data_IF_879174109717
#
_entry.id   IF_879174109717
#
_cell.length_a   1.000
_cell.length_b   1.000
_cell.length_c   1.000
_cell.angle_alpha   90.00
_cell.angle_beta   90.00
_cell.angle_gamma   90.00
#
_symmetry.space_group_name_H-M   'P 1'
#
loop_
_entity.id
_entity.type
_entity.pdbx_description
1 polymer ?
#
# COMPACT_ATOMS: atom_id res chain seq x y z
N UNK A 1 9.89 -22.07 -47.56
CA UNK A 1 10.31 -20.90 -46.68
C UNK A 1 9.40 -20.76 -45.56
N UNK A 2 9.76 -20.02 -45.14
CA UNK A 2 8.57 -21.04 -43.29
C UNK A 2 7.53 -19.28 -43.41
N UNK A 3 6.50 -19.85 -42.86
CA UNK A 3 5.27 -18.62 -42.78
C UNK A 3 5.67 -18.62 -41.16
N UNK A 4 5.58 -17.62 -41.13
CA UNK A 4 5.86 -16.84 -39.63
C UNK A 4 4.75 -16.76 -38.98
N UNK A 5 4.70 -17.67 -37.84
CA UNK A 5 3.50 -18.13 -36.68
C UNK A 5 3.47 -17.09 -35.98
N UNK A 6 3.20 -15.70 -36.10
CA UNK A 6 3.03 -14.42 -34.88
C UNK A 6 1.72 -14.50 -34.76
N UNK A 7 1.58 -15.23 -33.67
CA UNK A 7 0.30 -15.47 -32.34
C UNK A 7 0.93 -14.82 -31.58
N UNK A 8 0.33 -13.29 -31.36
CA UNK A 8 0.39 -12.80 -30.03
C UNK A 8 0.34 -14.10 -29.15
N UNK A 9 1.20 -14.33 -28.16
CA UNK A 9 0.73 -14.95 -26.61
C UNK A 9 0.06 -13.94 -26.13
N UNK A 10 -0.81 -14.84 -25.95
CA UNK A 10 -1.92 -13.99 -24.68
C UNK A 10 -1.18 -14.50 -23.24
N UNK A 11 -0.47 -13.03 -23.09
CA UNK A 11 0.06 -13.61 -21.46
C UNK A 11 -1.26 -13.57 -20.68
N UNK A 12 -2.01 -14.32 -20.45
CA UNK A 12 -2.63 -14.57 -19.22
C UNK A 12 -2.15 -14.20 -18.02
N UNK A 13 -1.50 -13.45 -17.39
CA UNK A 13 -1.09 -12.88 -15.75
C UNK A 13 -2.54 -12.99 -14.66
N UNK A 14 -2.17 -14.28 -14.45
CA UNK A 14 -2.97 -14.77 -13.08
C UNK A 14 -2.69 -13.33 -12.21
N UNK A 15 -3.69 -12.41 -12.08
CA UNK A 15 -3.07 -11.37 -11.18
C UNK A 15 -3.78 -12.75 -9.85
N UNK A 16 -2.92 -12.20 -8.57
CA UNK A 16 -2.92 -13.09 -7.68
C UNK A 16 -3.47 -12.22 -6.35
N UNK A 17 -4.87 -13.59 -6.23
CA UNK A 17 -5.68 -12.27 -4.72
C UNK A 17 -5.43 -13.12 -3.59
N UNK A 18 -5.52 -12.54 -2.73
CA UNK A 18 -5.31 -13.49 -0.71
C UNK A 18 -6.61 -12.73 -0.19
N UNK A 19 -7.01 -13.57 0.01
CA UNK A 19 -8.78 -13.58 1.06
C UNK A 19 -8.30 -13.46 2.20
N UNK A 20 -8.62 -12.53 3.17
CA UNK A 20 -9.15 -12.41 4.60
C UNK A 20 -7.46 -13.03 5.83
N UNK A 21 -6.39 -12.47 4.67
CA UNK A 21 -4.97 -13.14 5.78
C UNK A 21 -4.88 -12.31 6.95
N UNK A 22 -4.47 -13.16 7.97
CA UNK A 22 -4.40 -12.73 9.35
C UNK A 22 -3.23 -11.42 9.29
N UNK A 23 -3.65 -10.23 10.28
CA UNK A 23 -2.88 -9.44 10.38
C UNK A 23 -1.70 -9.65 12.09
N UNK A 24 -0.63 -9.52 11.55
CA UNK A 24 0.20 -9.09 10.01
C UNK A 24 0.17 -10.11 9.36
N UNK A 25 0.14 -9.72 7.94
CA UNK A 25 0.49 -10.36 6.93
C UNK A 25 1.30 -9.85 6.28
N UNK A 26 2.77 -10.80 5.30
CA UNK A 26 3.55 -10.33 4.47
C UNK A 26 3.31 -10.99 3.10
N UNK A 27 3.57 -10.72 2.06
CA UNK A 27 3.05 -10.84 0.90
C UNK A 27 4.12 -11.03 -0.16
N UNK A 28 4.61 -11.95 -0.82
CA UNK A 28 5.62 -11.74 -1.93
C UNK A 28 5.45 -11.12 -3.05
N UNK A 29 5.93 -10.12 -3.84
CA UNK A 29 5.46 -9.77 -4.73
C UNK A 29 6.61 -9.65 -5.60
N UNK A 30 6.39 -10.12 -6.70
CA UNK A 30 7.24 -10.58 -8.09
C UNK A 30 7.67 -9.47 -8.88
N UNK A 31 7.03 -8.38 -8.84
CA UNK A 31 7.74 -7.03 -9.78
C UNK A 31 6.14 -5.75 -9.34
N UNK A 32 7.24 -4.59 -8.74
CA UNK A 32 6.40 -3.87 -8.26
C UNK A 32 6.96 -2.90 -9.42
N UNK A 33 6.03 -2.83 -10.58
CA UNK A 33 6.64 -1.77 -11.56
C UNK A 33 5.13 -0.93 -12.15
N UNK A 34 5.59 -0.37 -13.23
CA UNK A 34 4.60 0.98 -13.63
C UNK A 34 3.19 0.13 -14.29
N UNK A 35 2.99 -1.25 -14.37
CA UNK A 35 2.11 -2.14 -15.21
C UNK A 35 1.62 -3.32 -13.75
N UNK A 36 1.77 -3.25 -13.20
CA UNK A 36 1.26 -3.44 -11.57
C UNK A 36 0.83 -2.50 -10.44
N UNK A 37 -0.66 -2.88 -10.42
CA UNK A 37 -1.14 -2.06 -9.24
C UNK A 37 -1.33 -3.28 -7.83
N UNK A 38 -1.20 -2.92 -6.36
CA UNK A 38 -1.66 -3.16 -5.66
C UNK A 38 -2.52 -2.39 -4.99
N UNK A 39 -3.95 -3.23 -5.02
CA UNK A 39 -5.16 -3.16 -4.34
C UNK A 39 -5.34 -4.22 -2.86
N UNK A 40 -5.76 -3.42 -2.03
CA UNK A 40 -6.26 -3.84 -0.84
C UNK A 40 -7.36 -3.34 -0.52
N UNK A 41 -8.04 -3.88 0.05
CA UNK A 41 -9.62 -4.40 0.63
C UNK A 41 -9.33 -4.02 1.89
N UNK A 42 -9.67 -3.21 2.72
CA UNK A 42 -9.48 -3.57 4.21
C UNK A 42 -10.47 -2.72 5.25
N UNK A 43 -10.25 -3.10 6.57
CA UNK A 43 -11.30 -2.29 7.43
C UNK A 43 -9.98 -1.95 9.04
N UNK A 44 -10.27 -0.46 8.79
CA UNK A 44 -9.39 -0.29 10.44
C UNK A 44 -10.56 -0.77 11.45
N UNK A 45 -9.42 -1.09 12.37
CA UNK A 45 -9.74 -1.21 13.79
C UNK A 45 -9.66 -0.36 14.75
N UNK A 46 -11.24 0.30 15.22
CA UNK A 46 -11.02 1.03 16.73
C UNK A 46 -10.10 0.27 17.69
N UNK A 47 -9.50 0.81 18.38
CA UNK A 47 -8.41 0.26 19.30
C UNK A 47 -8.54 1.73 20.61
N UNK A 48 -8.39 1.36 21.98
CA UNK A 48 -8.41 2.19 23.00
C UNK A 48 -7.36 3.49 22.76
N UNK A 49 -6.33 3.16 22.31
CA UNK A 49 -5.33 4.17 21.68
C UNK A 49 -5.68 4.99 20.06
N UNK A 50 -6.51 4.44 19.46
CA UNK A 50 -7.30 4.90 18.61
C UNK A 50 -6.84 3.23 17.35
N UNK A 51 -6.57 4.16 16.23
CA UNK A 51 -6.58 3.17 15.22
C UNK A 51 -5.17 3.43 14.12
N UNK A 52 -3.87 2.65 14.50
CA UNK A 52 -3.06 3.28 13.59
C UNK A 52 -2.43 1.52 12.67
N UNK A 53 -2.84 1.37 11.61
CA UNK A 53 -1.82 -0.13 10.74
C UNK A 53 -1.03 0.71 10.21
N UNK A 54 -0.36 -0.07 9.17
CA UNK A 54 0.92 -0.15 8.02
C UNK A 54 0.61 -0.40 6.77
N UNK A 55 1.14 -0.12 6.07
CA UNK A 55 1.55 -1.24 4.76
C UNK A 55 2.64 -0.61 4.69
N UNK A 56 3.75 -1.90 4.41
CA UNK A 56 5.32 -1.23 4.17
C UNK A 56 5.37 -2.06 2.65
N UNK A 57 5.97 -1.44 1.36
CA UNK A 57 6.76 -2.06 0.88
C UNK A 57 8.47 -2.42 1.05
N UNK A 58 8.33 -3.47 1.28
CA UNK A 58 9.46 -3.71 1.83
C UNK A 58 10.51 -4.54 0.84
N UNK A 59 12.15 -4.50 1.11
CA UNK A 59 12.91 -4.76 0.37
C UNK A 59 13.60 -5.72 1.36
N UNK A 60 13.43 -6.50 1.98
CA UNK A 60 14.49 -7.50 2.89
C UNK A 60 14.12 -6.63 4.44
N UNK A 61 15.03 -6.34 5.18
CA UNK A 61 14.97 -5.31 6.40
C UNK A 61 14.36 -3.74 5.69
N UNK A 62 14.81 -3.53 4.55
CA UNK A 62 14.45 -1.85 4.40
C UNK A 62 13.01 -1.80 3.94
N UNK A 63 11.83 -0.89 4.07
CA UNK A 63 11.05 -0.07 4.06
C UNK A 63 11.39 0.58 2.44
N UNK A 64 11.11 0.39 1.63
CA UNK A 64 10.83 1.31 0.45
C UNK A 64 9.90 2.38 0.63
N UNK A 65 8.94 1.92 0.55
CA UNK A 65 7.71 3.00 1.45
C UNK A 65 7.09 2.23 2.57
N UNK A 66 6.31 3.19 3.14
CA UNK A 66 5.75 2.89 4.02
C UNK A 66 4.31 3.51 4.01
N UNK A 67 3.29 3.68 3.89
CA UNK A 67 1.75 3.99 4.79
C UNK A 67 1.45 3.34 5.52
N UNK A 68 1.44 5.41 6.36
CA UNK A 68 1.04 4.77 8.22
C UNK A 68 -0.01 5.62 7.98
N UNK A 69 -1.28 5.10 8.31
CA UNK A 69 -2.42 5.81 8.76
C UNK A 69 -2.77 5.95 10.37
N UNK A 70 -2.90 7.26 10.55
CA UNK A 70 -2.73 7.58 11.96
C UNK A 70 -3.92 7.92 13.03
N UNK A 71 -4.87 7.53 13.49
CA UNK A 71 -6.04 8.25 13.49
C UNK A 71 -5.84 7.86 15.41
N UNK A 72 -6.01 8.89 15.78
CA UNK A 72 -6.03 9.21 17.47
C UNK A 72 -7.00 9.65 18.21
N UNK A 73 -7.94 9.12 19.38
CA UNK A 73 -8.73 9.74 19.78
C UNK A 73 -8.14 10.74 20.65
N UNK A 74 -8.71 12.08 20.72
CA UNK A 74 -8.26 13.37 21.31
C UNK A 74 -9.19 13.29 22.73
N UNK A 75 -10.73 13.55 22.21
CA UNK A 75 -11.74 13.64 23.18
C UNK A 75 -12.55 12.48 23.12
N UNK A 76 -13.65 11.73 23.30
CA UNK A 76 -14.76 10.83 23.39
C UNK A 76 -15.55 10.70 22.19
N UNK A 77 -15.37 12.10 21.03
CA UNK A 77 -15.83 11.99 20.10
C UNK A 77 -14.79 12.60 18.95
N UNK A 78 -13.93 13.34 18.81
CA UNK A 78 -12.93 13.74 18.11
C UNK A 78 -11.75 12.95 17.77
N UNK A 79 -11.21 13.27 16.68
CA UNK A 79 -10.12 12.10 16.21
C UNK A 79 -9.31 13.14 15.59
N UNK A 80 -7.90 13.28 16.05
CA UNK A 80 -6.85 13.58 15.13
C UNK A 80 -6.40 12.60 13.89
N UNK A 81 -5.98 12.59 12.92
CA UNK A 81 -6.15 11.93 11.62
C UNK A 81 -5.04 12.32 10.87
N UNK A 82 -4.17 11.37 10.54
CA UNK A 82 -3.28 12.14 9.37
C UNK A 82 -2.68 10.26 8.71
N UNK A 83 -2.53 10.61 7.20
CA UNK A 83 -1.66 9.70 6.49
C UNK A 83 -0.70 9.91 6.15
N UNK A 84 0.42 9.47 7.07
CA UNK A 84 1.64 9.66 6.70
C UNK A 84 2.86 8.27 5.98
N UNK A 85 3.79 9.15 5.34
CA UNK A 85 4.22 8.25 4.15
C UNK A 85 6.07 8.34 4.62
N UNK A 86 7.07 7.32 4.20
CA UNK A 86 7.95 7.27 4.96
C UNK A 86 8.96 5.93 4.02
N UNK A 87 9.97 6.36 4.26
CA UNK A 87 11.28 5.19 3.98
C UNK A 87 11.70 4.80 5.41
N UNK A 88 12.59 3.35 5.34
CA UNK A 88 13.39 3.54 6.37
C UNK A 88 14.19 1.98 5.50
N UNK A 89 15.16 3.51 5.62
CA UNK A 89 16.32 2.68 5.05
C UNK A 89 18.05 2.46 5.35
N UNK A 90 18.57 1.52 5.56
CA UNK A 90 20.03 1.15 6.58
C UNK A 90 19.83 1.62 7.42
N UNK A 91 18.64 1.05 8.18
CA UNK A 91 18.54 1.15 9.87
C UNK A 91 18.18 2.22 10.51
N UNK A 92 17.26 3.35 9.64
CA UNK A 92 17.15 4.22 9.75
C UNK A 92 15.74 4.78 9.10
N UNK A 93 14.84 5.46 9.50
CA UNK A 93 13.28 6.42 9.30
C UNK A 93 14.53 7.46 8.45
N UNK A 94 13.69 7.27 7.54
CA UNK A 94 13.81 8.94 6.44
C UNK A 94 13.03 10.03 7.04
N UNK A 95 12.95 11.35 6.15
CA UNK A 95 12.14 12.34 6.77
C UNK A 95 10.58 11.62 6.44
N UNK A 96 9.66 12.33 7.14
CA UNK A 96 8.38 12.04 7.08
C UNK A 96 7.55 13.11 6.05
N UNK A 97 6.51 12.27 5.23
CA UNK A 97 5.83 12.91 4.49
C UNK A 97 4.49 12.60 5.21
N UNK A 98 3.97 13.70 5.40
CA UNK A 98 2.03 14.16 5.96
C UNK A 98 1.54 14.03 4.81
N UNK A 99 -0.26 13.68 4.36
CA UNK A 99 -0.35 14.05 3.37
C UNK A 99 -1.60 15.39 3.71
N UNK A 100 -1.63 16.07 2.73
CA UNK A 100 -1.83 17.85 3.23
C UNK A 100 -3.27 18.14 3.35
N UNK A 101 -4.16 16.77 2.96
CA UNK A 101 -5.37 16.55 3.29
C UNK A 101 -6.14 15.94 4.66
N UNK A 102 -7.39 16.31 4.50
CA UNK A 102 -7.85 15.39 5.77
C UNK A 102 -8.45 13.95 5.22
N UNK A 103 -7.62 13.01 6.27
CA UNK A 103 -7.70 11.80 6.47
C UNK A 103 -8.85 11.24 6.19
N UNK A 104 -9.82 10.41 5.14
CA UNK A 104 -10.40 10.56 4.45
C UNK A 104 -10.94 8.71 5.60
N UNK A 105 -9.89 8.34 6.05
CA UNK A 105 -10.11 7.40 6.88
C UNK A 105 -10.86 7.00 8.20
N UNK A 106 -11.73 6.13 8.54
CA UNK A 106 -12.84 6.43 9.65
C UNK A 106 -12.30 4.60 10.39
N UNK A 107 -12.75 4.66 11.63
CA UNK A 107 -11.91 3.60 11.98
C UNK A 107 -13.45 2.30 12.26
N UNK A 108 -14.58 2.35 11.58
CA UNK A 108 -15.97 1.82 11.17
C UNK A 108 -15.69 2.18 9.82
N UNK A 109 -14.98 2.50 8.70
CA UNK A 109 -15.00 2.32 7.16
C UNK A 109 -14.36 0.97 6.81
N UNK A 110 -14.93 0.74 6.12
CA UNK A 110 -14.69 -0.43 4.81
C UNK A 110 -13.50 0.56 3.59
N UNK A 111 -12.51 0.32 3.58
CA UNK A 111 -11.48 1.14 2.11
C UNK A 111 -10.82 0.59 1.19
N UNK A 112 -10.70 0.56 0.21
CA UNK A 112 -9.93 -0.11 -1.27
C UNK A 112 -8.89 1.43 -1.30
N UNK A 113 -7.51 0.87 -0.83
CA UNK A 113 -6.44 1.32 -1.30
C UNK A 113 -5.70 0.35 -2.11
N UNK A 114 -5.27 2.02 -3.16
CA UNK A 114 -4.47 1.32 -4.53
C UNK A 114 -3.59 2.25 -4.33
N UNK A 115 -2.41 1.32 -4.89
CA UNK A 115 -0.81 1.72 -4.88
C UNK A 115 -0.55 1.40 -6.42
N UNK A 116 -0.16 2.70 -6.93
CA UNK A 116 0.03 2.73 -8.73
C UNK A 116 1.66 3.39 -8.66
N UNK A 117 2.66 2.47 -8.88
CA UNK A 117 3.61 3.15 -9.63
C UNK A 117 3.84 3.52 -10.94
N UNK A 118 4.44 4.46 -11.08
CA UNK A 118 4.94 5.38 -12.16
C UNK A 118 6.04 5.13 -12.70
N UNK A 119 6.13 5.71 -14.46
CA UNK A 119 7.80 5.21 -15.07
C UNK A 119 8.27 6.35 -14.20
N UNK A 120 8.09 7.67 -13.50
CA UNK A 120 8.60 9.09 -13.20
C UNK A 120 9.14 8.72 -11.60
N UNK A 121 9.46 7.81 -11.12
CA UNK A 121 9.76 7.44 -9.88
C UNK A 121 8.84 8.15 -8.66
N UNK A 122 7.78 7.84 -8.77
CA UNK A 122 6.79 7.67 -8.03
C UNK A 122 5.41 6.68 -7.50
N UNK A 123 5.31 6.67 -6.41
CA UNK A 123 3.87 5.41 -6.48
C UNK A 123 2.33 7.10 -6.28
N UNK A 124 1.54 6.47 -6.81
CA UNK A 124 0.22 7.50 -6.75
C UNK A 124 -0.45 6.70 -5.89
N UNK A 125 -1.17 7.05 -5.12
CA UNK A 125 -2.21 6.76 -3.98
C UNK A 125 -3.26 7.04 -3.88
N UNK A 126 -4.36 6.01 -4.08
CA UNK A 126 -6.15 6.31 -3.92
C UNK A 126 -6.36 5.95 -2.62
N UNK A 127 -7.79 6.13 -2.00
CA UNK A 127 -8.53 5.21 -1.42
C UNK A 127 -9.92 5.59 -1.96
N UNK A 128 -9.99 4.75 -2.36
CA UNK A 128 -11.60 4.51 -3.10
C UNK A 128 -12.05 5.12 -4.37
N UNK A 129 -10.71 4.89 -4.90
CA UNK A 129 -10.50 5.41 -6.41
C UNK A 129 -10.26 6.76 -6.47
N UNK A 130 -10.06 7.37 -5.54
CA UNK A 130 -9.59 8.77 -5.56
C UNK A 130 -8.40 8.87 -4.94
N UNK A 131 -7.86 9.81 -5.75
CA UNK A 131 -6.14 10.20 -5.83
C UNK A 131 -6.53 10.83 -4.36
N UNK A 132 -5.59 10.27 -4.04
CA UNK A 132 -4.82 10.97 -2.11
C UNK A 132 -3.74 11.51 -2.62
N UNK A 133 -2.48 10.73 -2.98
CA UNK A 133 -1.21 11.67 -2.87
C UNK A 133 -0.39 10.78 -3.82
N UNK A 134 0.64 11.16 -4.10
CA UNK A 134 1.78 11.26 -4.81
C UNK A 134 2.74 10.93 -3.92
N UNK A 135 3.82 10.07 -3.61
CA UNK A 135 4.74 9.39 -3.02
C UNK A 135 6.03 9.31 -4.16
N UNK A 136 6.81 10.07 -3.45
CA UNK A 136 8.00 9.99 -4.65
C UNK A 136 9.07 9.11 -4.58
N UNK A 137 9.72 7.85 -4.54
CA UNK A 137 10.19 7.17 -4.81
C UNK A 137 11.49 7.63 -4.31
N UNK A 138 12.30 7.38 -2.67
CA UNK A 138 13.18 7.76 -2.45
C UNK A 138 14.99 6.08 -2.84
N UNK A 139 13.98 4.93 -3.15
CA UNK A 139 14.39 4.36 -3.84
C UNK A 139 13.58 3.24 -4.69
N UNK A 140 14.81 2.93 -5.78
CA UNK A 140 13.62 2.60 -6.76
C UNK A 140 12.59 1.50 -6.54
N UNK A 141 11.10 1.98 -6.60
CA UNK A 141 10.30 0.59 -6.74
C UNK A 141 10.14 -0.61 -7.37
N UNK A 142 10.83 -0.86 -8.11
CA UNK A 142 11.56 -2.22 -8.36
C UNK A 142 12.25 -2.88 -7.81
N UNK A 143 12.91 -2.46 -6.57
CA UNK A 143 13.08 -3.11 -5.28
C UNK A 143 12.18 -3.89 -4.69
N UNK A 144 11.17 -3.46 -4.71
CA UNK A 144 10.46 -4.03 -3.63
C UNK A 144 9.89 -5.32 -3.86
N UNK A 145 10.23 -6.25 -2.62
CA UNK A 145 9.76 -7.85 -2.57
C UNK A 145 8.50 -8.61 -2.24
N UNK A 146 8.18 -7.68 -1.19
CA UNK A 146 7.03 -7.95 -0.64
C UNK A 146 6.05 -6.84 0.03
N UNK A 147 4.68 -7.02 0.45
CA UNK A 147 4.15 -5.82 1.06
C UNK A 147 3.65 -6.56 2.01
N UNK A 148 4.28 -5.56 3.26
CA UNK A 148 3.65 -6.50 4.86
C UNK A 148 2.59 -5.36 5.26
N UNK A 149 1.29 -5.90 5.67
CA UNK A 149 0.28 -5.34 6.02
C UNK A 149 -0.06 -5.73 7.81
N UNK A 150 -0.09 -4.62 8.40
CA UNK A 150 -0.13 -5.00 9.75
C UNK A 150 -0.41 -3.65 10.71
N UNK A 151 -0.57 -4.19 12.51
CA UNK A 151 -1.41 -2.93 13.05
C UNK A 151 -3.04 -3.08 13.64
N UNK A 152 -3.80 -2.07 13.89
CA UNK A 152 -4.83 -2.25 13.99
C UNK A 152 -5.97 -1.87 12.49
N UNK A 153 -5.88 -3.22 11.82
CA UNK A 153 -6.69 -3.24 10.53
C UNK A 153 -6.74 -5.09 10.35
N UNK A 154 -8.39 -5.34 9.96
CA UNK A 154 -8.70 -6.43 9.04
C UNK A 154 -8.60 -6.04 7.76
N UNK A 155 -8.17 -7.42 7.03
CA UNK A 155 -7.87 -7.52 5.60
C UNK A 155 -8.83 -8.36 5.10
N UNK A 156 -9.29 -7.47 4.17
CA UNK A 156 -10.51 -8.70 3.54
C UNK A 156 -9.97 -9.38 2.03
N UNK A 157 -9.07 -8.40 1.23
CA UNK A 157 -8.06 -8.65 0.24
C UNK A 157 -7.30 -8.48 0.02
N UNK A 158 -6.15 -8.75 -1.11
CA UNK A 158 -4.97 -8.19 -1.21
C UNK A 158 -4.92 -8.67 -2.66
N UNK A 159 -4.96 -7.24 -3.89
CA UNK A 159 -4.91 -7.88 -5.56
C UNK A 159 -3.17 -7.20 -6.04
N UNK A 160 -2.91 -8.77 -6.61
CA UNK A 160 -1.51 -8.36 -6.89
C UNK A 160 -2.12 -8.26 -8.38
N UNK A 161 -2.03 -6.72 -9.71
CA UNK A 161 -1.91 -7.44 -10.55
C UNK A 161 -1.22 -6.31 -11.59
#
# INVERSE_FOLDING_TARGET
MTAGNDKPKSIVEFANEVFVPSTPVEIPVTEFTDVRRIRILLHPVLTRGGTNFYVNFKNGEDIVMQMNPRIHVRLSITFHKAIVFNTFYNGHWQEEETVPMICPIEPDGTYTLEFVPSRFHSVFFYIDGRFTYEFRERQPGFKVRSVEIGGNVEIISVHLS
#
